data_IF_292428600322
#
_entry.id   IF_292428600322
#
_cell.length_a   1.000
_cell.length_b   1.000
_cell.length_c   1.000
_cell.angle_alpha   90.00
_cell.angle_beta   90.00
_cell.angle_gamma   90.00
#
_symmetry.space_group_name_H-M   'P 1'
#
loop_
_entity.id
_entity.type
_entity.pdbx_description
1 polymer ?
#
# COMPACT_ATOMS: atom_id res chain seq x y z
N UNK A 1 0.62 24.47 6.22
CA UNK A 1 0.18 24.48 5.47
C UNK A 1 -0.99 23.51 5.66
N UNK A 2 -2.60 23.61 5.60
CA UNK A 2 -3.24 22.82 5.25
C UNK A 2 -3.31 22.00 4.20
N UNK A 3 -3.59 20.68 4.13
CA UNK A 3 -3.60 19.58 3.09
C UNK A 3 -4.63 20.33 1.38
N UNK A 4 -5.56 21.05 2.12
CA UNK A 4 -6.06 21.54 0.81
C UNK A 4 -5.49 22.81 0.24
N UNK A 5 -4.71 23.31 1.12
CA UNK A 5 -3.77 24.57 0.54
C UNK A 5 -2.71 24.42 -0.31
N UNK A 6 -1.96 22.95 0.27
CA UNK A 6 -0.72 22.38 -0.34
C UNK A 6 -1.21 21.83 -2.07
N UNK A 7 -2.56 20.75 -1.82
CA UNK A 7 -2.96 20.28 -3.01
C UNK A 7 -3.33 21.24 -3.87
N UNK A 8 -4.04 22.94 -3.92
CA UNK A 8 -4.00 23.96 -4.58
C UNK A 8 -2.91 24.41 -5.50
N UNK A 9 -1.89 24.45 -4.73
CA UNK A 9 -0.25 24.79 -5.64
C UNK A 9 0.26 23.95 -5.82
N UNK A 10 0.22 22.39 -6.24
CA UNK A 10 0.97 21.41 -6.87
C UNK A 10 0.99 22.14 -8.26
N UNK A 11 1.79 21.97 -9.04
CA UNK A 11 2.35 22.52 -10.14
C UNK A 11 2.10 22.01 -11.66
N UNK A 12 0.80 20.69 -11.44
CA UNK A 12 0.55 20.00 -12.24
C UNK A 12 -0.63 19.87 -13.02
N UNK A 13 -1.97 21.18 -11.89
CA UNK A 13 -2.84 21.25 -12.78
C UNK A 13 -3.04 22.47 -13.74
N UNK A 14 -3.81 22.29 -14.57
CA UNK A 14 -4.34 22.87 -15.26
C UNK A 14 -4.89 24.77 -15.44
N UNK A 15 -5.95 24.38 -14.56
CA UNK A 15 -7.27 25.56 -14.55
C UNK A 15 -7.23 24.91 -12.63
N UNK A 16 -8.55 25.82 -12.11
CA UNK A 16 -9.00 26.27 -11.14
C UNK A 16 -9.72 24.29 -11.14
N UNK A 17 -9.69 24.25 -9.69
CA UNK A 17 -9.64 22.31 -9.43
C UNK A 17 -10.50 22.28 -8.44
N UNK A 18 -11.19 21.68 -8.11
CA UNK A 18 -12.44 20.95 -7.25
C UNK A 18 -11.88 19.75 -6.26
N UNK A 19 -12.44 19.71 -4.95
CA UNK A 19 -11.70 18.78 -4.18
C UNK A 19 -12.88 18.40 -3.48
N UNK A 20 -13.05 16.99 -3.02
CA UNK A 20 -13.59 16.23 -2.46
C UNK A 20 -12.83 15.03 -1.73
N UNK A 21 -12.69 14.88 0.02
CA UNK A 21 -12.24 14.27 0.23
C UNK A 21 -12.85 12.95 -0.05
N UNK A 22 -12.29 12.04 0.20
CA UNK A 22 -12.55 10.70 -0.21
C UNK A 22 -12.39 9.57 1.39
N UNK A 23 -13.28 9.23 1.72
CA UNK A 23 -13.35 8.33 2.78
C UNK A 23 -12.66 6.87 2.96
N UNK A 24 -12.74 6.58 3.49
CA UNK A 24 -11.77 5.45 3.84
C UNK A 24 -9.89 5.31 3.47
N UNK A 25 -9.32 5.26 4.72
CA UNK A 25 -7.95 5.48 5.22
C UNK A 25 -7.76 5.55 6.47
N UNK A 26 -6.55 4.81 7.00
CA UNK A 26 -6.58 5.03 8.46
C UNK A 26 -5.11 5.82 8.71
N UNK A 27 -3.79 5.64 7.85
CA UNK A 27 -2.96 6.54 7.71
C UNK A 27 -2.70 7.76 6.77
N UNK A 28 -3.62 8.06 5.83
CA UNK A 28 -3.64 8.64 4.62
C UNK A 28 -4.99 9.64 4.57
N UNK A 29 -4.83 10.80 3.95
CA UNK A 29 -5.48 11.60 3.70
C UNK A 29 -6.14 11.73 2.00
N UNK A 30 -7.41 11.14 1.80
CA UNK A 30 -7.62 11.20 0.31
C UNK A 30 -8.06 11.97 -0.49
N UNK A 31 -8.03 12.77 -1.53
CA UNK A 31 -9.04 13.54 -2.00
C UNK A 31 -9.18 13.16 -3.37
N UNK A 32 -10.33 13.31 -3.71
CA UNK A 32 -10.96 13.45 -5.12
C UNK A 32 -10.61 14.89 -5.96
N UNK A 33 -9.98 15.08 -6.78
CA UNK A 33 -9.30 16.28 -7.32
C UNK A 33 -10.22 16.20 -8.84
N UNK A 34 -11.17 17.06 -9.22
CA UNK A 34 -11.26 17.60 -10.35
C UNK A 34 -10.27 18.66 -11.60
N UNK A 35 -9.72 18.85 -12.57
CA UNK A 35 -9.45 19.54 -13.06
C UNK A 35 -9.53 19.84 -14.57
N UNK A 36 -10.58 20.10 -14.84
CA UNK A 36 -11.77 20.08 -16.10
C UNK A 36 -11.94 18.89 -16.03
N UNK A 37 -12.01 17.79 -17.10
CA UNK A 37 -12.70 16.77 -17.52
C UNK A 37 -11.66 15.49 -16.80
N UNK A 38 -10.48 15.82 -16.21
CA UNK A 38 -9.74 14.81 -15.55
C UNK A 38 -9.73 14.90 -14.41
N UNK A 39 -10.11 13.79 -14.13
CA UNK A 39 -10.13 13.78 -12.10
C UNK A 39 -8.60 13.00 -11.76
N UNK A 40 -8.84 12.97 -10.36
CA UNK A 40 -7.35 12.17 -9.73
C UNK A 40 -7.86 12.37 -8.57
N UNK A 41 -6.94 10.90 -8.27
CA UNK A 41 -6.68 10.50 -6.43
C UNK A 41 -5.48 11.79 -6.33
N UNK A 42 -5.30 12.27 -5.24
CA UNK A 42 -4.15 12.82 -4.50
C UNK A 42 -4.46 12.16 -2.77
N UNK A 43 -3.35 11.38 -2.72
CA UNK A 43 -3.25 11.10 -1.17
C UNK A 43 -2.07 11.84 -0.61
N UNK A 44 -2.42 11.97 1.03
CA UNK A 44 -1.85 13.04 1.69
C UNK A 44 -1.00 12.58 2.51
N UNK A 45 0.20 12.11 2.67
CA UNK A 45 0.57 11.32 4.11
C UNK A 45 2.18 11.47 4.01
N UNK A 46 2.67 11.04 5.30
CA UNK A 46 4.25 11.27 5.39
C UNK A 46 4.77 10.02 5.74
N UNK A 47 5.65 9.60 6.28
CA UNK A 47 6.60 8.13 6.26
C UNK A 47 5.98 7.84 7.51
N UNK A 48 5.57 7.15 8.45
CA UNK A 48 5.41 6.12 9.31
C UNK A 48 6.80 5.06 9.74
N UNK A 49 7.82 5.76 9.75
CA UNK A 49 8.51 4.38 10.32
C UNK A 49 8.24 3.44 11.53
N UNK A 50 7.64 3.51 12.36
CA UNK A 50 6.75 2.89 13.08
C UNK A 50 6.33 1.81 12.55
N UNK A 51 5.72 2.04 11.89
CA UNK A 51 4.61 1.01 10.96
C UNK A 51 5.77 0.62 9.35
N UNK A 52 6.68 0.89 9.39
CA UNK A 52 7.88 0.34 8.29
C UNK A 52 7.19 1.15 6.85
N UNK A 53 6.30 2.35 7.05
CA UNK A 53 5.62 2.59 5.91
C UNK A 53 6.52 3.91 5.54
N UNK A 54 6.70 3.99 4.37
CA UNK A 54 8.44 4.80 3.64
C UNK A 54 7.56 5.60 2.20
N UNK A 55 7.33 6.73 1.89
CA UNK A 55 6.70 7.04 0.94
C UNK A 55 7.73 6.64 -0.38
N UNK A 56 9.13 6.89 -0.10
CA UNK A 56 9.66 6.19 -1.26
C UNK A 56 9.67 5.41 -1.90
N UNK A 57 9.41 4.29 -0.85
CA UNK A 57 9.57 2.66 -1.16
C UNK A 57 7.80 2.36 -1.84
N UNK A 58 6.68 3.15 -1.31
CA UNK A 58 5.41 3.55 -2.17
C UNK A 58 5.44 3.93 -3.39
N UNK A 59 6.33 5.24 -3.68
CA UNK A 59 6.40 5.44 -4.77
C UNK A 59 6.69 4.49 -6.02
N UNK A 60 8.21 4.23 -5.52
CA UNK A 60 8.40 2.78 -6.53
C UNK A 60 7.97 1.62 -7.12
N UNK A 61 7.12 1.23 -5.45
CA UNK A 61 6.53 -0.11 -6.29
C UNK A 61 4.84 0.42 -6.66
N UNK A 62 4.30 1.53 -6.35
CA UNK A 62 3.05 1.88 -7.10
C UNK A 62 3.44 2.04 -8.36
N UNK A 63 4.43 2.33 -9.31
CA UNK A 63 5.38 2.51 -10.17
C UNK A 63 5.73 1.61 -10.62
N UNK A 64 6.11 0.40 -10.12
CA UNK A 64 6.16 -1.04 -10.68
C UNK A 64 4.65 -1.48 -11.02
N UNK A 65 4.06 -1.65 -10.09
CA UNK A 65 2.44 -1.80 -10.44
C UNK A 65 1.99 -1.32 -11.42
N UNK A 66 2.39 -0.19 -11.79
CA UNK A 66 1.43 0.85 -12.99
C UNK A 66 2.10 -0.31 -13.92
N UNK A 67 3.37 -0.21 -13.90
CA UNK A 67 4.09 -1.02 -15.55
C UNK A 67 3.47 -2.49 -15.49
N UNK A 68 3.35 -3.01 -15.04
CA UNK A 68 2.86 -4.57 -14.80
C UNK A 68 0.77 -4.32 -14.95
N UNK A 69 0.76 -3.04 -14.86
CA UNK A 69 -0.84 -2.86 -15.44
C UNK A 69 -2.01 -3.07 -14.35
N UNK A 70 -1.33 -3.36 -13.34
CA UNK A 70 -2.24 -3.88 -12.12
C UNK A 70 -2.69 -2.55 -11.31
N UNK A 71 -1.81 -1.43 -11.43
CA UNK A 71 -2.46 -0.40 -10.71
C UNK A 71 -2.95 0.72 -11.24
N UNK A 72 -3.39 2.06 -11.10
CA UNK A 72 -3.53 3.48 -11.37
C UNK A 72 -2.44 3.90 -11.90
N UNK A 73 -1.89 5.17 -12.65
CA UNK A 73 -0.66 5.29 -13.21
C UNK A 73 -0.40 7.15 -11.99
N UNK A 74 1.04 6.59 -11.40
CA UNK A 74 1.59 8.47 -10.57
C UNK A 74 1.38 8.72 -11.75
N UNK A 75 0.64 9.93 -11.15
CA UNK A 75 1.29 11.38 -12.13
C UNK A 75 2.33 12.36 -11.48
N UNK A 76 1.90 12.25 -10.15
CA UNK A 76 2.91 13.50 -9.83
C UNK A 76 3.42 12.90 -8.45
N UNK A 77 4.62 13.45 -7.55
CA UNK A 77 4.88 12.56 -6.40
C UNK A 77 5.97 14.00 -6.48
N UNK A 78 5.75 14.63 -4.26
CA UNK A 78 5.92 15.20 -3.93
C UNK A 78 6.56 14.58 -2.26
N UNK A 79 7.28 15.14 -1.66
CA UNK A 79 7.73 14.77 -0.40
C UNK A 79 5.65 14.84 0.41
N UNK A 80 5.31 14.43 0.69
CA UNK A 80 3.66 13.87 1.59
C UNK A 80 2.72 13.67 0.70
N UNK A 81 2.79 13.59 -0.62
CA UNK A 81 1.59 13.81 -1.60
C UNK A 81 2.34 12.95 -2.91
N UNK A 82 1.19 12.04 -3.06
CA UNK A 82 1.12 11.36 -4.25
C UNK A 82 -0.64 11.49 -5.10
N UNK A 83 -0.22 11.77 -6.82
CA UNK A 83 -1.17 11.76 -7.24
C UNK A 83 -1.21 10.70 -8.20
N UNK A 84 -2.27 9.75 -8.34
CA UNK A 84 -2.99 9.65 -8.91
C UNK A 84 -3.80 9.72 -10.21
N UNK A 85 -3.94 8.57 -11.36
CA UNK A 85 -5.31 8.94 -12.14
C UNK A 85 -6.14 8.03 -11.48
N UNK A 86 -7.91 8.76 -11.97
CA UNK A 86 -9.06 8.24 -10.43
C UNK A 86 -9.33 7.35 -11.70
N UNK A 87 -9.56 5.94 -11.06
CA UNK A 87 -10.43 4.82 -11.55
C UNK A 87 -11.97 4.95 -11.03
N UNK A 88 -12.81 4.87 -12.08
CA UNK A 88 -14.54 5.03 -12.37
C UNK A 88 -14.62 3.75 -11.73
N UNK A 89 -15.14 3.27 -10.42
CA UNK A 89 -14.88 1.63 -9.79
C UNK A 89 -15.97 1.18 -8.95
N UNK A 90 -15.95 0.13 -8.55
CA UNK A 90 -16.47 -0.15 -7.32
C UNK A 90 -15.26 -0.65 -6.09
N UNK A 91 -15.02 -0.75 -4.89
CA UNK A 91 -14.76 -0.81 -4.28
C UNK A 91 -15.42 -2.69 -4.24
N UNK A 92 -14.12 -3.50 -3.89
CA UNK A 92 -14.79 -4.84 -3.48
C UNK A 92 -14.54 -4.70 -1.89
N UNK A 93 -15.67 -6.02 -1.53
CA UNK A 93 -15.82 -6.32 -0.13
C UNK A 93 -15.48 -7.75 -0.04
N UNK A 94 -15.41 -8.20 1.19
CA UNK A 94 -15.16 -10.23 1.57
C UNK A 94 -15.50 -10.74 0.35
N UNK A 95 -16.64 -10.13 0.14
CA UNK A 95 -17.37 -11.70 -0.55
C UNK A 95 -17.44 -11.63 -2.03
N UNK A 96 -17.20 -10.66 -2.47
CA UNK A 96 -17.05 -10.06 -3.82
C UNK A 96 -15.75 -10.66 -4.05
N UNK A 97 -14.75 -10.86 -3.15
CA UNK A 97 -13.23 -11.00 -3.53
C UNK A 97 -13.36 -12.28 -3.88
N UNK A 98 -14.22 -13.01 -2.53
CA UNK A 98 -14.17 -14.36 -2.81
C UNK A 98 -15.25 -15.30 -4.18
N UNK A 99 -16.38 -14.38 -4.64
CA UNK A 99 -16.49 -14.92 -6.08
C UNK A 99 -15.72 -14.53 -7.04
N UNK A 100 -14.38 -13.49 -7.07
CA UNK A 100 -13.88 -13.29 -8.36
C UNK A 100 -12.38 -13.91 -8.02
N UNK A 101 -11.82 -14.65 -7.22
CA UNK A 101 -10.95 -15.51 -7.30
C UNK A 101 -10.26 -15.96 -8.16
N UNK A 102 -10.71 -16.10 -9.29
CA UNK A 102 -10.53 -16.62 -10.57
C UNK A 102 -9.84 -15.37 -11.56
N UNK A 103 -10.52 -13.90 -11.31
CA UNK A 103 -10.03 -12.60 -11.74
C UNK A 103 -8.47 -12.47 -10.74
N UNK A 104 -8.67 -12.68 -9.56
CA UNK A 104 -7.51 -11.63 -8.53
C UNK A 104 -6.46 -12.94 -8.82
N UNK A 105 -6.39 -14.28 -8.60
CA UNK A 105 -5.90 -14.94 -8.44
C UNK A 105 -4.48 -14.83 -9.81
N UNK A 106 -5.02 -14.33 -11.04
CA UNK A 106 -4.41 -13.93 -11.93
C UNK A 106 -3.09 -12.38 -11.83
N UNK A 107 -3.98 -11.51 -11.00
CA UNK A 107 -3.21 -10.38 -10.66
C UNK A 107 -1.88 -10.73 -9.52
N UNK A 108 -2.56 -11.31 -8.38
CA UNK A 108 -1.60 -11.82 -7.15
C UNK A 108 -0.30 -12.59 -8.09
N UNK A 109 -0.43 -13.44 -8.83
CA UNK A 109 0.68 -14.07 -9.55
C UNK A 109 1.85 -12.83 -10.31
N UNK A 110 1.42 -12.48 -10.73
CA UNK A 110 1.39 -10.78 -11.47
C UNK A 110 2.34 -10.27 -10.41
N UNK A 111 1.79 -9.93 -10.12
CA UNK A 111 2.35 -9.04 -8.33
C UNK A 111 3.45 -9.97 -7.85
N UNK A 112 3.46 -11.03 -7.83
CA UNK A 112 4.98 -12.35 -7.06
C UNK A 112 5.60 -11.83 -8.32
N UNK A 113 5.88 -12.22 -9.09
CA UNK A 113 6.39 -12.65 -10.10
C UNK A 113 7.32 -11.81 -11.27
N UNK A 114 6.00 -10.58 -11.98
CA UNK A 114 6.29 -9.29 -12.38
C UNK A 114 7.12 -8.56 -12.16
N UNK A 115 6.44 -8.06 -10.86
CA UNK A 115 6.70 -6.62 -10.08
C UNK A 115 8.38 -6.50 -9.97
N UNK A 116 8.92 -7.92 -9.04
CA UNK A 116 10.59 -7.84 -9.29
C UNK A 116 11.11 -7.12 -10.54
N UNK A 117 10.95 -6.99 -11.36
CA UNK A 117 11.62 -6.75 -12.44
C UNK A 117 11.00 -5.33 -13.36
N UNK A 118 10.64 -4.89 -12.43
CA UNK A 118 9.82 -3.42 -12.63
C UNK A 118 10.21 -2.25 -11.26
N UNK A 119 10.99 -3.24 -10.67
CA UNK A 119 11.02 -2.21 -9.44
C UNK A 119 12.39 -1.14 -9.60
N UNK A 120 12.56 -0.18 -9.59
CA UNK A 120 13.48 0.51 -9.97
C UNK A 120 13.96 1.80 -8.36
N UNK A 121 14.81 1.13 -7.25
CA UNK A 121 15.17 1.35 -6.22
C UNK A 121 15.21 0.81 -4.72
N UNK A 122 15.42 0.98 -3.51
CA UNK A 122 14.60 0.56 -3.03
C UNK A 122 13.98 -0.10 -2.77
N UNK A 123 13.27 -1.41 -1.83
CA UNK A 123 12.43 -2.11 -1.68
C UNK A 123 12.42 -2.73 -0.15
N UNK A 124 11.85 -2.83 0.41
CA UNK A 124 11.45 -3.53 1.96
C UNK A 124 11.36 -4.74 1.99
N UNK A 125 12.00 -5.80 2.67
CA UNK A 125 11.59 -7.06 2.98
C UNK A 125 10.75 -6.95 4.10
N UNK A 126 8.99 -6.98 3.89
CA UNK A 126 8.29 -7.33 4.84
C UNK A 126 8.07 -8.86 5.65
N UNK A 127 8.87 -9.28 6.02
CA UNK A 127 9.12 -10.47 6.70
C UNK A 127 8.48 -10.39 8.26
N UNK A 128 7.07 -11.21 8.33
CA UNK A 128 6.52 -10.90 9.44
C UNK A 128 7.17 -11.23 10.94
N UNK A 129 8.08 -12.22 10.80
CA UNK A 129 8.89 -12.48 12.26
C UNK A 129 9.43 -11.07 12.61
N UNK A 130 10.54 -10.57 11.69
CA UNK A 130 11.04 -9.22 11.65
C UNK A 130 10.27 -8.03 12.41
N UNK A 131 8.92 -8.06 11.48
CA UNK A 131 7.95 -6.99 11.74
C UNK A 131 7.67 -7.12 13.22
N UNK A 132 7.05 -8.22 13.74
CA UNK A 132 6.89 -8.53 15.14
C UNK A 132 7.95 -7.72 16.11
N UNK A 133 9.50 -8.41 15.92
CA UNK A 133 10.53 -8.12 16.70
C UNK A 133 10.57 -6.61 16.76
N UNK A 134 10.67 -5.87 15.51
CA UNK A 134 10.45 -4.26 14.79
C UNK A 134 9.36 -3.74 15.93
N UNK A 135 8.17 -4.09 16.27
CA UNK A 135 6.91 -3.77 16.67
C UNK A 135 7.00 -3.64 18.55
N UNK A 136 7.33 -4.95 18.83
CA UNK A 136 8.12 -5.23 20.17
C UNK A 136 9.26 -4.26 20.45
N UNK A 137 9.87 -4.01 19.74
CA UNK A 137 10.98 -3.01 20.23
C UNK A 137 10.30 -1.80 20.43
N UNK A 138 9.63 -1.12 19.78
CA UNK A 138 9.27 0.09 19.97
C UNK A 138 7.99 0.27 20.89
N UNK A 139 6.98 -1.02 21.38
CA UNK A 139 6.09 -0.75 22.09
C UNK A 139 7.31 -0.85 23.66
N UNK A 140 8.22 -1.46 23.48
CA UNK A 140 9.34 -1.31 24.45
C UNK A 140 9.35 0.28 25.22
N UNK A 141 10.45 0.79 23.70
CA UNK A 141 10.61 1.80 23.90
C UNK A 141 9.67 3.18 24.51
N UNK A 142 8.33 2.77 24.23
CA UNK A 142 6.81 3.69 24.40
C UNK A 142 6.74 3.38 25.48
N UNK A 143 7.19 2.15 26.53
CA UNK A 143 6.25 1.85 27.93
C UNK A 143 4.77 1.42 27.55
N UNK A 144 4.73 0.34 26.75
CA UNK A 144 3.56 0.44 26.43
C UNK A 144 3.21 -0.21 27.62
N UNK A 145 1.70 -0.68 27.92
CA UNK A 145 1.18 -1.38 28.56
C UNK A 145 1.36 -3.11 28.03
N UNK A 146 1.15 -3.13 27.41
CA UNK A 146 1.55 -4.90 26.91
C UNK A 146 2.95 -5.28 27.02
N UNK A 147 3.91 -4.66 27.45
CA UNK A 147 4.94 -5.10 27.72
C UNK A 147 5.64 -6.15 28.63
N UNK A 148 5.09 -6.53 29.04
CA UNK A 148 4.86 -7.60 30.28
C UNK A 148 4.58 -8.86 29.15
N UNK A 149 3.78 -8.81 28.48
CA UNK A 149 3.60 -9.88 27.85
C UNK A 149 4.02 -10.30 26.30
N UNK A 150 4.98 -9.12 26.11
CA UNK A 150 5.87 -9.16 24.58
C UNK A 150 6.49 -10.12 24.77
N UNK A 151 7.55 -10.24 25.56
CA UNK A 151 8.43 -11.30 25.43
C UNK A 151 7.64 -12.81 25.83
N UNK A 152 6.53 -13.29 26.04
CA UNK A 152 6.30 -14.68 25.59
C UNK A 152 6.05 -14.53 24.02
N UNK A 153 5.27 -13.69 24.00
CA UNK A 153 5.01 -13.58 21.98
C UNK A 153 6.26 -13.59 21.03
N UNK A 154 7.43 -12.71 21.60
CA UNK A 154 8.72 -13.22 20.97
C UNK A 154 8.53 -14.42 20.83
N UNK A 155 9.01 -15.22 21.96
CA UNK A 155 9.47 -16.87 22.17
C UNK A 155 8.48 -17.39 21.32
N UNK A 156 7.55 -17.26 21.29
CA UNK A 156 6.52 -17.84 19.95
C UNK A 156 6.61 -17.70 18.57
N UNK A 157 6.76 -15.95 18.43
CA UNK A 157 6.99 -16.13 17.16
C UNK A 157 8.90 -16.94 16.54
N UNK A 158 9.68 -17.15 17.50
CA UNK A 158 10.61 -17.48 17.52
C UNK A 158 10.80 -18.85 16.87
N UNK A 159 9.69 -19.68 17.69
CA UNK A 159 9.80 -20.98 17.85
C UNK A 159 9.01 -21.08 16.18
N UNK A 160 7.60 -20.24 16.01
CA UNK A 160 7.44 -20.17 14.47
C UNK A 160 7.62 -20.17 13.12
N UNK A 161 8.50 -19.12 13.60
CA UNK A 161 9.96 -18.46 12.76
C UNK A 161 10.95 -19.86 11.98
N UNK A 162 11.35 -20.28 13.49
CA UNK A 162 11.97 -22.03 13.06
C UNK A 162 11.61 -22.68 12.23
N UNK A 163 10.37 -23.04 12.89
CA UNK A 163 9.60 -24.23 12.05
C UNK A 163 8.77 -23.59 10.79
N UNK A 164 9.16 -22.54 10.24
CA UNK A 164 8.50 -22.13 8.53
C UNK A 164 9.83 -22.90 8.24
N UNK A 165 9.78 -23.52 7.22
CA UNK A 165 10.41 -23.99 5.99
C UNK A 165 11.02 -23.10 5.03
N UNK A 166 12.11 -23.06 4.69
CA UNK A 166 13.11 -21.82 3.84
C UNK A 166 11.33 -21.91 1.98
N UNK A 167 10.97 -20.82 2.00
CA UNK A 167 10.14 -20.92 1.08
C UNK A 167 10.97 -19.69 -0.18
N UNK A 168 10.32 -19.46 -1.17
CA UNK A 168 10.32 -18.89 -2.60
C UNK A 168 10.14 -17.73 -1.74
N UNK A 169 11.31 -16.35 -1.89
CA UNK A 169 11.05 -15.02 -1.57
C UNK A 169 10.27 -14.41 -2.85
N UNK A 170 8.58 -13.96 -2.86
CA UNK A 170 8.24 -13.07 -3.45
C UNK A 170 8.07 -11.56 -3.62
N UNK A 171 7.71 -10.73 -4.21
CA UNK A 171 7.18 -9.58 -4.36
C UNK A 171 5.66 -9.66 -3.70
N UNK A 172 5.32 -8.85 -2.60
CA UNK A 172 3.98 -8.98 -2.05
C UNK A 172 3.60 -7.63 -1.79
N UNK A 173 2.17 -7.53 -1.86
CA UNK A 173 1.53 -6.14 -1.45
C UNK A 173 1.15 -5.74 0.21
N UNK A 174 1.46 -7.32 0.64
CA UNK A 174 1.34 -7.29 2.33
C UNK A 174 -0.01 -6.86 2.76
N UNK A 175 -0.51 -5.98 2.23
CA UNK A 175 -1.91 -5.93 2.96
C UNK A 175 -3.11 -6.31 1.79
N UNK A 176 -3.41 -7.04 1.44
CA UNK A 176 -4.81 -7.71 0.76
C UNK A 176 -5.69 -7.18 1.42
N UNK A 177 -6.64 -6.12 1.92
CA UNK A 177 -7.92 -5.99 2.48
C UNK A 177 -8.58 -5.79 0.84
N UNK A 178 -9.78 -6.26 1.40
CA UNK A 178 -10.81 -6.18 -0.30
C UNK A 178 -11.37 -5.20 -0.42
N UNK A 179 -10.97 -3.74 0.19
CA UNK A 179 -10.94 -2.40 0.12
C UNK A 179 -10.31 -1.96 -0.58
N UNK A 180 -8.68 -2.49 -0.82
CA UNK A 180 -7.86 -2.40 -1.75
C UNK A 180 -8.12 -2.77 -3.38
N UNK A 181 -9.35 -3.50 -3.77
CA UNK A 181 -9.24 -4.34 -4.75
C UNK A 181 -10.45 -3.45 -5.53
N UNK A 182 -10.54 -2.64 -6.24
CA UNK A 182 -11.33 -1.73 -7.40
C UNK A 182 -11.91 -2.13 -8.63
N UNK A 183 -13.01 -2.99 -8.87
CA UNK A 183 -13.53 -3.08 -10.17
C UNK A 183 -13.90 -1.98 -10.81
N UNK A 184 -13.71 -1.91 -11.94
CA UNK A 184 -13.91 -0.48 -13.42
C UNK A 184 -15.02 -1.33 -14.31
N UNK A 185 -15.54 -2.74 -14.14
CA UNK A 185 -15.92 -3.46 -15.01
C UNK A 185 -15.30 -4.12 -16.18
N UNK A 186 -14.30 -3.65 -16.33
CA UNK A 186 -13.38 -4.36 -17.25
C UNK A 186 -12.25 -5.27 -16.58
N UNK A 187 -11.57 -4.67 -15.45
CA UNK A 187 -10.69 -5.45 -14.85
C UNK A 187 -10.85 -5.08 -13.27
N UNK A 188 -9.81 -6.18 -12.30
CA UNK A 188 -9.45 -5.22 -11.41
C UNK A 188 -8.19 -4.84 -10.65
N UNK A 189 -8.06 -3.76 -10.26
CA UNK A 189 -7.27 -2.92 -10.15
C UNK A 189 -6.65 -2.96 -8.46
N UNK A 190 -5.37 -2.73 -8.06
CA UNK A 190 -4.96 -2.75 -6.76
C UNK A 190 -4.43 -1.18 -6.70
N UNK A 191 -4.66 -1.17 -5.21
CA UNK A 191 -4.28 0.20 -4.71
C UNK A 191 -3.75 0.00 -3.43
N UNK A 192 -3.40 1.16 -2.53
CA UNK A 192 -2.53 1.26 -1.03
C UNK A 192 -0.98 0.23 -0.83
N UNK A 193 -0.09 0.89 -1.96
CA UNK A 193 1.35 -0.55 -1.81
C UNK A 193 1.91 -0.04 -0.73
N UNK A 194 1.64 1.05 -0.03
CA UNK A 194 2.53 1.42 1.28
C UNK A 194 3.54 0.05 1.74
N UNK A 195 2.98 -1.40 2.17
CA UNK A 195 3.84 -2.02 2.85
C UNK A 195 4.41 -3.02 1.81
N UNK A 196 3.98 -2.70 0.02
CA UNK A 196 4.84 -2.92 -0.63
C UNK A 196 5.80 -3.82 -0.76
N UNK A 197 6.38 -5.01 -0.56
CA UNK A 197 7.71 -5.54 -0.58
C UNK A 197 7.87 -7.12 -0.72
N UNK A 198 8.80 -7.62 -0.48
CA UNK A 198 9.70 -8.77 -0.17
C UNK A 198 8.92 -10.23 1.05
N UNK A 199 8.12 -10.94 0.35
CA UNK A 199 7.95 -12.01 1.44
C UNK A 199 7.46 -12.83 0.96
N UNK A 200 7.28 -13.71 2.63
CA UNK A 200 6.53 -15.55 1.83
C UNK A 200 4.95 -15.27 0.76
N UNK A 201 5.43 -15.74 -0.41
CA UNK A 201 3.99 -15.52 -1.42
C UNK A 201 2.33 -16.25 -0.69
N UNK A 202 2.33 -16.80 0.79
CA UNK A 202 1.31 -16.82 1.80
C UNK A 202 0.82 -15.83 2.52
N UNK A 203 1.50 -15.03 2.70
CA UNK A 203 1.30 -13.64 3.40
C UNK A 203 0.29 -13.11 3.05
#
# INVERSE_FOLDING_TARGET
>A
MNYVDKIKALPIWKGNISLNPLEGGITNHNYLVKDGTSEYVVRMGEDIPEHLVYRSNELNVSKAAHAIGVSPKLIHFEPGVMVFDYIQCKTLDPETVRINLDKIMPIIKKIHFEMPNQLNGQSIIFWVFYVIKYYSNFLKKNNSSYVSIIQELIKKSEILEKLSSPREIVFGHNDFLAANFLDDGSKIWVVDWEYGGFNDPLF
#
